data_IF_752515300090
#
_entry.id   IF_752515300090
#
_cell.length_a   1.000
_cell.length_b   1.000
_cell.length_c   1.000
_cell.angle_alpha   90.00
_cell.angle_beta   90.00
_cell.angle_gamma   90.00
#
_symmetry.space_group_name_H-M   'P 1'
#
loop_
_entity.id
_entity.type
_entity.pdbx_description
1 polymer ?
#
# COMPACT_ATOMS: atom_id res chain seq x y z
N UNK A 1 2.99 36.16 -3.45
CA UNK A 1 3.09 35.91 -3.30
C UNK A 1 2.36 35.16 -3.19
N UNK A 2 1.82 34.65 -3.19
CA UNK A 2 1.71 33.54 -3.20
C UNK A 2 1.50 32.98 -3.84
N UNK A 3 1.96 32.94 -4.35
CA UNK A 3 2.27 32.22 -4.81
C UNK A 3 2.37 31.39 -4.85
N UNK A 4 2.66 31.29 -5.04
CA UNK A 4 3.30 30.31 -4.28
C UNK A 4 2.64 29.14 -4.63
N UNK A 5 0.72 28.99 -4.38
CA UNK A 5 0.26 27.50 -4.12
C UNK A 5 -0.19 27.18 -5.50
N UNK A 6 -0.45 28.09 -6.70
CA UNK A 6 -0.82 27.57 -7.86
C UNK A 6 0.45 26.72 -8.58
N UNK A 7 2.24 26.60 -7.79
CA UNK A 7 2.98 26.06 -8.44
C UNK A 7 2.90 24.67 -8.01
N UNK A 8 2.21 24.49 -6.90
CA UNK A 8 1.98 23.15 -5.99
C UNK A 8 0.89 22.14 -7.28
N UNK A 9 -0.19 22.71 -7.98
CA UNK A 9 -1.11 22.01 -8.61
C UNK A 9 0.08 21.01 -9.63
N UNK A 10 0.70 20.95 -9.97
CA UNK A 10 1.62 20.30 -11.11
C UNK A 10 2.58 19.81 -10.08
N UNK A 11 2.81 19.89 -8.56
CA UNK A 11 3.90 18.87 -7.96
C UNK A 11 3.00 17.62 -7.52
N UNK A 12 3.59 16.72 -7.48
CA UNK A 12 3.37 15.13 -6.57
C UNK A 12 4.24 15.30 -5.14
N UNK A 13 3.49 15.13 -4.23
CA UNK A 13 4.41 15.12 -2.81
C UNK A 13 3.96 13.48 -2.59
N UNK A 14 5.36 12.69 -3.33
CA UNK A 14 5.92 11.39 -2.67
C UNK A 14 6.37 10.99 -1.16
N UNK A 15 5.67 9.63 -0.66
CA UNK A 15 6.58 9.61 0.77
C UNK A 15 6.77 8.10 0.18
N UNK A 16 7.56 7.54 1.20
CA UNK A 16 8.19 6.06 1.03
C UNK A 16 8.29 5.96 2.52
N UNK A 17 7.66 4.25 2.67
CA UNK A 17 7.53 4.01 4.20
C UNK A 17 8.21 2.40 4.19
N UNK A 18 9.23 2.17 4.97
CA UNK A 18 10.01 0.92 5.17
C UNK A 18 9.23 0.51 6.69
N UNK A 19 8.49 -0.62 6.36
CA UNK A 19 7.74 -1.15 7.53
C UNK A 19 9.05 -1.99 8.45
N UNK A 20 8.93 -1.77 9.95
CA UNK A 20 9.87 -2.50 10.71
C UNK A 20 9.34 -4.19 10.53
N UNK A 21 10.89 -4.48 10.44
CA UNK A 21 10.91 -6.44 9.92
C UNK A 21 10.15 -7.43 10.90
N UNK A 22 10.28 -6.77 12.21
CA UNK A 22 9.68 -7.19 13.58
C UNK A 22 7.80 -7.67 13.50
N UNK A 23 7.02 -6.74 12.58
CA UNK A 23 5.60 -6.90 12.67
C UNK A 23 5.65 -8.15 11.76
N UNK A 24 4.32 -8.89 12.86
CA UNK A 24 4.15 -10.30 12.36
C UNK A 24 3.10 -10.59 11.47
N UNK A 25 2.72 -10.87 10.88
CA UNK A 25 1.51 -10.66 9.55
C UNK A 25 0.80 -9.64 9.07
N UNK A 26 -0.19 -9.93 8.29
CA UNK A 26 -1.27 -8.40 7.84
C UNK A 26 -1.32 -7.88 8.25
N UNK A 27 -2.48 -8.08 9.60
CA UNK A 27 -3.12 -7.72 10.29
C UNK A 27 -2.01 -6.55 11.02
N UNK A 28 -0.97 -6.84 11.49
CA UNK A 28 0.22 -5.62 12.23
C UNK A 28 0.75 -4.88 11.10
N UNK A 29 0.94 -5.40 9.76
CA UNK A 29 1.61 -4.67 9.30
C UNK A 29 0.22 -3.54 8.86
N UNK A 30 -0.65 -3.76 8.47
CA UNK A 30 -1.71 -2.73 8.22
C UNK A 30 -2.31 -1.98 9.22
N UNK A 31 -2.47 -2.43 10.30
CA UNK A 31 -2.18 -1.83 11.55
C UNK A 31 -0.79 -0.50 11.91
N UNK A 32 0.55 -1.02 11.55
CA UNK A 32 1.30 -0.13 11.97
C UNK A 32 1.00 1.14 10.37
N UNK A 33 0.83 0.42 9.38
CA UNK A 33 0.66 1.50 8.08
C UNK A 33 -0.62 2.67 8.57
N UNK A 34 -1.74 2.21 9.16
CA UNK A 34 -2.28 3.36 9.45
C UNK A 34 -2.22 4.12 10.67
N UNK A 35 -1.66 3.54 11.45
CA UNK A 35 -0.71 4.85 12.47
C UNK A 35 -0.17 5.41 11.63
N UNK A 36 0.61 5.26 10.49
CA UNK A 36 1.37 5.95 9.83
C UNK A 36 0.96 6.98 9.34
N UNK A 37 0.08 6.75 8.45
CA UNK A 37 -0.89 7.46 7.99
C UNK A 37 -1.67 8.59 8.49
N UNK A 38 -1.76 8.12 9.58
CA UNK A 38 -2.93 9.29 10.92
C UNK A 38 -2.12 9.46 11.19
N UNK A 39 -0.35 9.97 11.65
CA UNK A 39 0.67 10.50 12.11
C UNK A 39 1.17 11.92 11.25
N UNK A 40 0.93 11.46 10.05
CA UNK A 40 1.39 11.95 8.95
C UNK A 40 0.24 13.09 8.01
N UNK A 41 -1.02 13.07 8.63
CA UNK A 41 -1.94 13.43 8.13
C UNK A 41 -1.77 14.73 7.44
N UNK A 42 -1.32 15.53 8.08
CA UNK A 42 -1.17 16.94 7.91
C UNK A 42 0.14 17.24 6.84
N UNK A 43 0.76 16.21 6.30
CA UNK A 43 2.15 16.06 5.64
C UNK A 43 1.60 16.54 4.11
N UNK A 44 0.49 16.14 3.42
CA UNK A 44 0.02 16.15 2.03
C UNK A 44 0.19 15.07 1.35
N UNK A 45 0.79 14.46 1.82
CA UNK A 45 1.37 13.44 0.54
C UNK A 45 0.31 12.67 -0.22
N UNK A 46 0.46 12.82 -1.60
CA UNK A 46 -0.17 12.60 -2.77
C UNK A 46 -0.26 11.13 -2.93
N UNK A 47 1.16 10.42 -2.87
CA UNK A 47 1.60 8.79 -2.88
C UNK A 47 2.18 8.26 -2.05
N UNK A 48 1.93 7.51 -1.80
CA UNK A 48 2.57 6.48 -0.42
C UNK A 48 3.54 5.64 -1.63
N UNK A 49 4.68 5.28 -0.94
CA UNK A 49 5.10 3.82 -1.78
C UNK A 49 5.70 2.53 -0.59
N UNK A 50 5.19 2.11 -0.77
CA UNK A 50 5.19 0.69 0.32
C UNK A 50 6.42 -0.05 -0.25
N UNK A 51 6.95 -1.09 0.67
CA UNK A 51 8.44 -2.32 -0.18
C UNK A 51 7.39 -3.26 -0.54
N UNK A 52 8.29 -4.09 -1.24
CA UNK A 52 7.91 -5.58 -1.98
C UNK A 52 7.36 -6.23 -1.37
N UNK A 53 6.16 -7.13 -1.04
CA UNK A 53 6.20 -7.98 -0.01
C UNK A 53 5.26 -7.15 1.04
N UNK A 54 5.27 -6.26 0.78
CA UNK A 54 4.62 -5.09 2.45
C UNK A 54 4.26 -5.79 3.15
N UNK A 55 2.76 -6.74 2.53
CA UNK A 55 1.62 -7.28 3.42
C UNK A 55 1.74 -8.54 3.58
N UNK A 56 2.36 -9.11 3.77
CA UNK A 56 2.99 -10.30 4.14
C UNK A 56 4.35 -10.22 4.67
N UNK A 57 5.40 -9.44 4.64
CA UNK A 57 6.61 -9.57 5.03
C UNK A 57 7.71 -10.24 4.03
N UNK A 58 8.79 -9.98 4.30
CA UNK A 58 9.67 -10.85 3.09
C UNK A 58 10.51 -11.73 4.15
N UNK A 59 10.44 -12.60 3.90
CA UNK A 59 11.60 -13.93 4.06
C UNK A 59 10.52 -14.97 5.14
N UNK A 60 9.41 -15.12 4.86
CA UNK A 60 8.64 -15.89 5.55
C UNK A 60 7.97 -17.04 5.36
N UNK A 61 9.53 -17.74 4.40
CA UNK A 61 9.61 -19.45 3.93
C UNK A 61 7.85 -19.08 3.46
N UNK A 62 7.12 -20.60 3.98
CA UNK A 62 5.80 -21.18 3.46
C UNK A 62 5.09 -20.72 4.20
N UNK A 63 5.50 -19.43 4.87
CA UNK A 63 3.85 -19.05 5.78
C UNK A 63 3.26 -18.28 4.09
N UNK A 64 4.30 -17.96 3.51
CA UNK A 64 3.78 -17.02 2.14
C UNK A 64 2.56 -17.70 1.35
N UNK A 65 2.52 -19.10 1.66
CA UNK A 65 1.27 -19.96 1.11
C UNK A 65 -0.14 -19.64 1.91
N UNK A 66 0.32 -19.67 2.72
CA UNK A 66 -1.18 -19.18 4.06
C UNK A 66 -1.44 -17.51 3.67
N UNK A 67 -0.85 -16.67 3.97
CA UNK A 67 -0.75 -15.20 3.48
C UNK A 67 -0.89 -14.91 2.21
N UNK A 68 -0.78 -15.69 0.89
CA UNK A 68 -1.16 -15.29 -0.07
C UNK A 68 -2.52 -14.93 -0.27
N UNK A 69 -2.81 -13.87 -1.31
CA UNK A 69 -4.49 -13.29 -1.12
C UNK A 69 -5.17 -13.01 -2.98
N UNK A 70 -5.82 -13.48 -3.77
CA UNK A 70 -6.43 -12.45 -4.80
C UNK A 70 -6.17 -10.75 -4.49
N UNK A 71 -5.53 -10.42 -5.84
CA UNK A 71 -5.52 -9.11 -6.04
C UNK A 71 -6.84 -8.17 -5.46
N UNK A 72 -8.02 -8.93 -5.29
CA UNK A 72 -9.32 -8.05 -4.91
C UNK A 72 -9.27 -9.08 -3.55
N UNK A 73 -8.46 -9.16 -2.63
CA UNK A 73 -8.85 -10.56 -1.57
C UNK A 73 -9.14 -8.94 -0.34
N UNK A 74 -9.19 -9.38 0.89
CA UNK A 74 -9.06 -8.58 2.29
C UNK A 74 -8.28 -7.71 2.15
N UNK A 75 -6.83 -8.02 2.08
CA UNK A 75 -5.53 -6.71 2.26
C UNK A 75 -5.91 -5.72 1.34
N UNK A 76 -6.32 -5.91 0.03
CA UNK A 76 -6.36 -5.02 -0.90
C UNK A 76 -7.57 -4.08 -0.82
N UNK A 77 -9.18 -4.55 -0.32
CA UNK A 77 -9.82 -4.17 0.45
C UNK A 77 -9.53 -3.19 1.72
N UNK A 78 -8.72 -3.14 2.63
CA UNK A 78 -8.01 -2.56 3.55
C UNK A 78 -7.55 -1.53 2.98
N UNK A 79 -6.35 -1.48 1.86
CA UNK A 79 -5.85 -0.90 1.29
C UNK A 79 -6.72 0.22 0.38
N UNK A 80 -7.93 -0.26 0.11
CA UNK A 80 -8.65 0.49 -0.79
C UNK A 80 -9.29 1.43 0.01
N UNK A 81 -9.54 1.02 1.14
CA UNK A 81 -10.26 1.96 2.14
C UNK A 81 -9.55 2.80 2.64
N UNK A 82 -8.01 2.63 2.87
CA UNK A 82 -7.22 3.55 3.70
C UNK A 82 -6.75 4.89 2.80
N UNK A 83 -6.94 4.70 1.20
CA UNK A 83 -6.57 5.52 0.03
C UNK A 83 -7.86 6.22 0.34
N UNK A 84 -9.04 5.79 0.30
CA UNK A 84 -9.93 6.67 0.56
C UNK A 84 -10.45 7.64 1.73
N UNK A 85 -9.86 7.20 2.95
CA UNK A 85 -9.81 7.50 4.20
C UNK A 85 -9.06 9.09 4.25
N UNK A 86 -7.94 8.33 3.65
CA UNK A 86 -6.67 9.57 4.03
C UNK A 86 -6.63 10.36 2.76
N UNK A 87 -6.99 9.66 1.93
CA UNK A 87 -6.91 10.50 0.10
C UNK A 87 -5.33 10.79 0.02
N UNK A 88 -4.88 9.65 -0.69
CA UNK A 88 -3.93 9.73 -1.00
C UNK A 88 -4.05 8.11 -1.91
N UNK A 89 -2.95 7.98 -2.49
CA UNK A 89 -2.72 6.95 -3.65
C UNK A 89 -1.53 5.91 -2.87
N UNK A 90 -1.50 4.85 -2.65
CA UNK A 90 -0.82 4.16 -1.96
C UNK A 90 -0.35 2.64 -2.83
N UNK A 91 0.86 2.73 -3.14
CA UNK A 91 1.36 1.27 -3.90
C UNK A 91 2.24 0.31 -3.06
N UNK A 92 2.00 -0.97 -2.96
CA UNK A 92 2.33 -1.89 -1.87
C UNK A 92 2.32 -3.08 -2.93
N UNK A 93 3.42 -3.83 -2.70
CA UNK A 93 3.50 -5.54 -2.68
C UNK A 93 3.18 -6.33 -2.29
N UNK A 94 2.94 -7.14 -2.24
CA UNK A 94 1.87 -8.34 -1.83
C UNK A 94 2.27 -9.54 -2.41
N UNK A 95 2.00 -10.89 -1.86
CA UNK A 95 2.08 -12.36 -2.29
C UNK A 95 0.63 -12.63 -2.78
N UNK A 96 0.44 -12.91 -4.14
CA UNK A 96 -0.57 -12.85 -5.32
C UNK A 96 -1.33 -14.13 -5.40
N UNK A 97 -2.44 -14.38 -4.87
CA UNK A 97 -2.96 -15.71 -5.18
C UNK A 97 -3.60 -15.90 -6.53
N UNK A 98 -3.31 -16.65 -7.37
CA UNK A 98 -4.84 -16.68 -8.45
C UNK A 98 -4.71 -18.48 -9.15
N UNK A 99 -5.52 -18.58 -8.91
CA UNK A 99 -5.74 -20.23 -8.65
C UNK A 99 -4.88 -20.87 -8.06
N UNK A 100 -3.66 -21.60 -8.45
CA UNK A 100 -2.79 -22.46 -7.74
C UNK A 100 -1.34 -21.64 -8.19
N UNK A 101 -1.87 -20.84 -8.62
CA UNK A 101 -0.37 -20.50 -8.79
C UNK A 101 0.06 -18.91 -7.54
N UNK A 102 1.27 -18.43 -7.12
CA UNK A 102 1.88 -17.64 -6.50
C UNK A 102 2.57 -16.89 -6.87
N UNK A 103 2.63 -15.50 -7.16
CA UNK A 103 3.25 -14.28 -7.39
C UNK A 103 3.65 -13.37 -6.70
N UNK A 104 4.83 -12.42 -6.81
CA UNK A 104 5.36 -11.41 -6.18
C UNK A 104 5.23 -10.28 -6.91
N UNK A 105 3.67 -9.61 -6.34
CA UNK A 105 3.17 -8.62 -7.27
C UNK A 105 2.87 -7.20 -6.65
N UNK A 106 2.40 -6.11 -7.29
CA UNK A 106 2.65 -5.09 -6.51
C UNK A 106 1.01 -4.32 -7.37
N UNK A 107 0.54 -3.50 -6.46
CA UNK A 107 -0.71 -2.61 -7.17
C UNK A 107 -0.51 -1.30 -6.59
N UNK A 108 -1.50 -0.62 -7.02
CA UNK A 108 -1.97 0.53 -6.41
C UNK A 108 -3.09 1.23 -6.51
N UNK A 109 -3.21 1.53 -5.50
CA UNK A 109 -5.16 2.17 -5.35
C UNK A 109 -4.87 3.86 -5.26
N UNK A 110 -5.76 4.41 -5.53
CA UNK A 110 -6.23 5.71 -5.37
C UNK A 110 -7.40 6.02 -4.77
N UNK A 111 -7.56 7.19 -4.42
CA UNK A 111 -8.73 7.85 -3.83
C UNK A 111 -10.01 7.99 -4.53
N UNK A 112 -9.48 7.78 -6.05
CA UNK A 112 -10.52 8.28 -6.98
C UNK A 112 -11.11 6.85 -8.06
N UNK A 113 -10.25 5.81 -7.68
CA UNK A 113 -10.06 4.46 -8.48
C UNK A 113 -10.78 3.54 -7.99
N UNK A 114 -11.83 2.91 -8.97
CA UNK A 114 -12.55 1.94 -8.45
C UNK A 114 -11.70 0.41 -8.59
N UNK A 115 -10.41 0.35 -9.28
CA UNK A 115 -10.13 -0.78 -9.30
C UNK A 115 -8.58 -0.70 -9.33
N UNK A 116 -7.71 -1.27 -8.76
CA UNK A 116 -6.27 -1.55 -9.17
C UNK A 116 -5.49 -1.97 -10.23
N UNK A 117 -4.20 -1.69 -9.97
CA UNK A 117 -3.65 -1.62 -11.19
C UNK A 117 -2.81 -2.69 -10.73
N UNK A 118 -2.56 -3.90 -11.11
CA UNK A 118 -1.70 -5.24 -10.77
C UNK A 118 -0.64 -5.25 -11.57
N UNK A 119 0.43 -5.39 -10.93
CA UNK A 119 1.69 -5.80 -11.80
C UNK A 119 2.05 -6.62 -11.10
N UNK A 120 2.85 -7.21 -11.93
CA UNK A 120 3.68 -9.42 -11.58
C UNK A 120 4.49 -8.93 -12.83
N UNK A 121 5.62 -9.28 -12.02
CA UNK A 121 7.00 -9.15 -12.78
C UNK A 121 7.30 -10.30 -13.24
#
# INVERSE_FOLDING_TARGET
MQLQSEHKSNDMYLAVAQAPAALAGPAARLDWLEQQLDSHRQAGFDLLVLPELFACGYNIGDDVKLLAEPADGPIAKQISALTRHFELAIHYGFAERDGDNLYNAAQIFGPDLCDSRDYRP
#
